data_IF_058098412881
#
_entry.id   IF_058098412881
#
_cell.length_a   1.000
_cell.length_b   1.000
_cell.length_c   1.000
_cell.angle_alpha   90.00
_cell.angle_beta   90.00
_cell.angle_gamma   90.00
#
_symmetry.space_group_name_H-M   'P 1'
#
loop_
_entity.id
_entity.type
_entity.pdbx_description
1 polymer ?
#
# COMPACT_ATOMS: atom_id res chain seq x y z
N UNK A 1 -41.03 33.29 20.80
CA UNK A 1 -40.57 32.86 19.11
C UNK A 1 -39.16 32.99 19.45
N UNK A 2 -38.37 31.98 19.11
CA UNK A 2 -36.73 32.39 19.00
C UNK A 2 -36.41 31.81 17.74
N UNK A 3 -35.53 32.25 17.25
CA UNK A 3 -35.03 31.98 15.86
C UNK A 3 -33.66 31.42 16.18
N UNK A 4 -33.88 30.14 15.41
CA UNK A 4 -32.40 29.21 14.95
C UNK A 4 -31.38 29.96 14.15
N UNK A 5 -30.45 30.43 14.95
CA UNK A 5 -29.34 30.51 14.01
C UNK A 5 -28.99 29.32 13.52
N UNK A 6 -28.42 29.05 11.98
CA UNK A 6 -27.58 28.64 11.17
C UNK A 6 -26.25 28.28 11.73
N UNK A 7 -25.83 27.25 11.50
CA UNK A 7 -24.46 26.85 11.56
C UNK A 7 -23.38 26.78 10.09
N UNK A 8 -22.99 27.79 10.48
CA UNK A 8 -22.31 27.94 8.64
C UNK A 8 -20.94 26.49 8.79
N UNK A 9 -21.40 26.22 7.76
CA UNK A 9 -20.08 24.89 6.88
C UNK A 9 -18.90 24.99 7.04
N UNK A 10 -18.11 25.04 8.52
CA UNK A 10 -16.49 25.22 8.45
C UNK A 10 -15.78 24.25 7.63
N UNK A 11 -15.35 24.66 6.24
CA UNK A 11 -14.38 23.89 5.25
C UNK A 11 -13.21 23.12 6.07
N UNK A 12 -13.44 22.26 6.38
CA UNK A 12 -12.06 21.46 7.43
C UNK A 12 -11.02 21.65 6.59
N UNK A 13 -9.59 22.41 7.63
CA UNK A 13 -8.57 23.48 6.88
C UNK A 13 -7.73 22.21 6.16
N UNK A 14 -8.34 20.79 6.47
CA UNK A 14 -6.87 19.31 6.28
C UNK A 14 -7.43 19.33 5.14
N UNK A 15 -8.39 19.76 4.27
CA UNK A 15 -9.06 19.04 2.66
C UNK A 15 -8.07 19.50 1.21
N UNK A 16 -7.27 20.19 1.85
CA UNK A 16 -6.10 21.09 0.62
C UNK A 16 -5.74 19.59 0.15
N UNK A 17 -6.33 19.32 -1.32
CA UNK A 17 -5.74 18.70 -2.26
C UNK A 17 -5.13 18.66 -3.27
N UNK A 18 -3.75 18.14 -3.31
CA UNK A 18 -2.74 18.64 -4.33
C UNK A 18 -3.34 18.45 -5.88
N UNK A 19 -2.83 19.81 -6.88
CA UNK A 19 -3.22 19.86 -7.85
C UNK A 19 -3.00 18.39 -9.18
N UNK A 20 -3.67 17.89 -9.19
CA UNK A 20 -2.98 16.35 -10.70
C UNK A 20 -2.36 17.21 -11.94
N UNK A 21 -1.70 16.70 -12.34
CA UNK A 21 -1.00 16.70 -13.15
C UNK A 21 -2.08 16.56 -14.62
N UNK A 22 -2.14 17.30 -16.02
CA UNK A 22 -3.06 16.91 -16.80
C UNK A 22 -3.39 16.07 -17.66
N UNK A 23 -2.68 15.31 -17.96
CA UNK A 23 -1.96 13.87 -17.95
C UNK A 23 -2.90 13.13 -17.12
N UNK A 24 -2.45 12.93 -15.77
CA UNK A 24 -3.30 11.95 -15.00
C UNK A 24 -4.65 12.41 -14.44
N UNK A 25 -5.48 13.78 -15.02
CA UNK A 25 -6.65 13.79 -15.00
C UNK A 25 -7.08 13.29 -16.34
N UNK A 26 -6.87 13.55 -17.55
CA UNK A 26 -7.47 12.34 -18.58
C UNK A 26 -7.09 10.68 -18.58
N UNK A 27 -6.44 10.38 -18.09
CA UNK A 27 -6.12 8.78 -17.68
C UNK A 27 -7.13 8.51 -16.95
N UNK A 28 -7.80 8.95 -15.35
CA UNK A 28 -8.45 8.89 -14.84
C UNK A 28 -9.95 9.04 -15.29
N UNK A 29 -10.34 9.48 -16.56
CA UNK A 29 -11.33 9.49 -16.50
C UNK A 29 -11.54 8.51 -17.85
N UNK A 30 -10.69 7.91 -18.46
CA UNK A 30 -10.59 6.95 -19.95
C UNK A 30 -10.79 5.84 -18.91
N UNK A 31 -10.23 5.78 -17.63
CA UNK A 31 -10.52 4.24 -16.54
C UNK A 31 -11.64 4.27 -15.61
N UNK A 32 -12.65 5.21 -16.10
CA UNK A 32 -14.12 5.15 -15.44
C UNK A 32 -14.78 4.87 -16.44
N UNK A 33 -14.44 5.31 -18.24
CA UNK A 33 -15.23 4.73 -19.05
C UNK A 33 -15.15 3.09 -19.07
N UNK A 34 -13.46 3.00 -18.61
CA UNK A 34 -13.49 1.19 -19.22
C UNK A 34 -14.16 0.44 -18.03
N UNK A 35 -14.60 0.76 -16.66
CA UNK A 35 -15.19 -0.23 -15.60
C UNK A 35 -17.01 -0.43 -16.18
N UNK A 36 -17.19 -0.55 -17.32
CA UNK A 36 -18.28 -0.62 -17.80
C UNK A 36 -18.80 -2.11 -18.45
N UNK A 37 -17.30 -2.84 -18.24
CA UNK A 37 -17.73 -4.47 -18.31
C UNK A 37 -18.60 -5.13 -17.54
N UNK A 38 -19.55 -6.04 -17.40
CA UNK A 38 -20.19 -6.97 -16.83
C UNK A 38 -19.24 -7.25 -15.58
N UNK A 39 -19.73 -6.78 -14.72
CA UNK A 39 -18.75 -7.39 -13.54
C UNK A 39 -19.00 -9.00 -12.50
N UNK A 40 -17.89 -9.49 -12.81
CA UNK A 40 -17.82 -11.13 -12.16
C UNK A 40 -18.05 -11.03 -10.96
N UNK A 41 -18.94 -11.95 -10.45
CA UNK A 41 -19.50 -11.92 -8.85
C UNK A 41 -19.65 -13.18 -7.98
N UNK A 42 -19.07 -12.53 -6.70
CA UNK A 42 -18.67 -14.04 -5.70
C UNK A 42 -19.23 -13.53 -4.48
N UNK A 43 -19.20 -15.10 -3.97
CA UNK A 43 -19.47 -14.67 -2.45
C UNK A 43 -18.32 -14.44 -1.59
N UNK A 44 -18.65 -13.41 -0.91
CA UNK A 44 -17.21 -13.06 -0.10
C UNK A 44 -16.25 -14.37 0.66
N UNK A 45 -15.15 -13.72 1.07
CA UNK A 45 -14.31 -15.15 1.35
C UNK A 45 -13.82 -14.67 2.95
N UNK A 46 -14.39 -14.10 3.47
CA UNK A 46 -14.70 -13.62 4.72
C UNK A 46 -14.22 -14.28 5.54
N UNK A 47 -15.22 -15.06 5.88
CA UNK A 47 -14.97 -16.40 6.85
C UNK A 47 -14.07 -16.70 6.50
N UNK A 48 -13.54 -17.47 5.61
CA UNK A 48 -12.29 -18.50 5.34
C UNK A 48 -11.16 -17.80 5.07
N UNK A 49 -10.61 -16.46 5.04
CA UNK A 49 -9.78 -15.84 4.65
C UNK A 49 -8.75 -15.12 6.39
N UNK A 50 -7.89 -15.25 6.16
CA UNK A 50 -7.12 -14.85 7.14
C UNK A 50 -7.02 -13.27 7.48
N UNK A 51 -7.94 -12.69 8.64
CA UNK A 51 -8.35 -11.41 8.59
C UNK A 51 -7.51 -10.07 9.21
N UNK A 52 -7.34 -9.14 8.66
CA UNK A 52 -6.57 -7.90 9.21
C UNK A 52 -6.56 -7.89 10.76
N UNK A 53 -5.89 -6.79 11.26
CA UNK A 53 -6.15 -6.37 13.22
C UNK A 53 -7.19 -6.49 13.27
N UNK A 54 -7.46 -6.44 14.48
CA UNK A 54 -8.73 -5.86 15.57
C UNK A 54 -8.05 -4.24 15.75
N UNK A 55 -8.78 -2.92 16.00
CA UNK A 55 -10.28 -3.34 15.65
C UNK A 55 -10.49 -3.51 13.89
N UNK A 56 -11.50 -3.75 13.53
CA UNK A 56 -11.82 -3.68 12.32
C UNK A 56 -12.16 -1.72 11.91
N UNK A 57 -11.89 -1.54 10.82
CA UNK A 57 -12.23 -0.04 10.53
C UNK A 57 -14.31 0.05 10.03
N UNK A 58 -14.52 1.07 10.64
CA UNK A 58 -16.25 0.85 10.29
C UNK A 58 -16.60 0.65 9.17
N UNK A 59 -16.02 1.40 8.31
CA UNK A 59 -16.11 0.85 6.68
C UNK A 59 -16.48 -0.52 5.57
N UNK A 60 -15.49 -1.24 7.01
CA UNK A 60 -15.56 -2.52 6.40
C UNK A 60 -16.47 -3.46 6.60
N UNK A 61 -17.19 -3.83 5.56
CA UNK A 61 -18.13 -5.01 5.50
C UNK A 61 -17.46 -6.46 5.90
N UNK A 62 -18.11 -6.82 6.91
CA UNK A 62 -17.62 -8.07 7.50
C UNK A 62 -18.91 -9.35 7.65
N UNK A 63 -20.06 -9.13 6.88
CA UNK A 63 -21.25 -9.79 6.65
C UNK A 63 -21.08 -10.94 6.29
N UNK A 64 -21.22 -11.94 6.66
CA UNK A 64 -20.77 -13.19 6.19
C UNK A 64 -21.91 -13.95 4.43
N UNK A 65 -22.42 -13.13 4.45
CA UNK A 65 -23.76 -12.55 3.18
C UNK A 65 -23.17 -11.82 2.18
N UNK A 66 -22.02 -10.85 2.72
CA UNK A 66 -21.66 -10.17 1.71
C UNK A 66 -20.92 -11.16 0.26
N UNK A 67 -21.17 -9.99 -0.94
CA UNK A 67 -21.03 -10.45 -2.36
C UNK A 67 -19.75 -9.56 -2.51
N UNK A 68 -18.52 -9.86 -2.81
CA UNK A 68 -17.15 -9.34 -3.65
C UNK A 68 -17.53 -8.93 -5.58
N UNK A 69 -17.96 -7.87 -5.81
CA UNK A 69 -17.89 -8.05 -7.41
C UNK A 69 -16.78 -7.10 -7.84
N UNK A 70 -16.23 -7.80 -9.01
CA UNK A 70 -15.21 -7.42 -9.83
C UNK A 70 -15.72 -5.82 -10.37
N UNK A 71 -14.67 -4.43 -10.05
CA UNK A 71 -15.41 -3.33 -11.38
C UNK A 71 -14.09 -3.23 -12.13
N UNK A 72 -13.24 -4.37 -12.11
CA UNK A 72 -11.92 -3.93 -13.10
C UNK A 72 -10.27 -3.77 -12.62
N UNK A 73 -9.55 -3.58 -13.51
CA UNK A 73 -8.58 -3.29 -12.83
C UNK A 73 -7.34 -2.26 -13.10
N UNK A 74 -6.94 -2.32 -11.71
CA UNK A 74 -6.41 -0.91 -11.13
C UNK A 74 -4.69 -0.73 -11.75
N UNK A 75 -4.29 -2.08 -11.50
CA UNK A 75 -2.52 -1.86 -12.32
C UNK A 75 -2.46 -3.44 -12.63
N UNK A 76 -1.87 -3.50 -13.96
CA UNK A 76 -1.15 -5.44 -13.88
C UNK A 76 0.35 -5.01 -13.89
N UNK A 77 1.11 -6.11 -13.07
CA UNK A 77 2.22 -6.11 -13.10
C UNK A 77 2.58 -7.60 -13.24
N UNK A 78 4.00 -7.50 -13.57
CA UNK A 78 4.75 -9.05 -13.63
C UNK A 78 4.76 -9.95 -12.71
N UNK A 79 4.24 -9.95 -11.46
CA UNK A 79 3.95 -10.40 -10.06
C UNK A 79 2.66 -10.30 -9.62
N UNK A 80 2.04 -9.25 -9.33
CA UNK A 80 0.64 -9.66 -9.51
C UNK A 80 -0.10 -8.18 -9.97
N UNK A 81 -1.39 -8.65 -10.21
CA UNK A 81 -2.04 -7.32 -10.90
C UNK A 81 -3.10 -7.03 -9.43
N UNK A 82 -3.74 -5.46 -9.19
CA UNK A 82 -4.65 -4.97 -8.50
C UNK A 82 -6.01 -5.30 -9.39
N UNK A 83 -6.87 -5.25 -8.39
CA UNK A 83 -8.20 -5.21 -9.15
C UNK A 83 -9.29 -4.18 -7.98
N UNK A 84 -9.74 -3.57 -8.85
CA UNK A 84 -11.10 -2.60 -8.05
C UNK A 84 -11.95 -3.65 -7.76
N UNK A 85 -12.21 -4.17 -6.63
CA UNK A 85 -13.45 -5.01 -5.65
C UNK A 85 -14.58 -4.07 -4.92
N UNK A 86 -15.78 -4.29 -5.40
CA UNK A 86 -16.47 -3.67 -4.43
C UNK A 86 -17.19 -5.13 -3.61
N UNK A 87 -16.87 -4.74 -2.23
CA UNK A 87 -17.97 -5.98 -1.29
C UNK A 87 -19.39 -4.96 -0.79
N UNK A 88 -20.20 -6.01 -0.67
CA UNK A 88 -21.61 -5.28 -0.63
C UNK A 88 -22.30 -6.76 -0.10
N UNK A 89 -23.44 -6.24 0.69
CA UNK A 89 -24.95 -7.20 0.98
C UNK A 89 -25.93 -7.11 0.14
N UNK A 90 -26.22 -8.34 -0.86
CA UNK A 90 -27.13 -7.94 -1.54
C UNK A 90 -28.33 -7.33 -0.91
N UNK A 91 -29.18 -6.23 -1.22
CA UNK A 91 -30.89 -5.53 -0.84
C UNK A 91 -30.12 -4.87 0.41
N UNK A 92 -28.96 -4.36 0.19
CA UNK A 92 -28.57 -3.04 1.28
C UNK A 92 -27.64 -2.39 0.42
N UNK A 93 -27.68 -0.78 1.01
CA UNK A 93 -26.74 0.11 0.39
C UNK A 93 -25.11 0.13 0.84
N UNK A 94 -24.55 -0.54 1.74
CA UNK A 94 -23.63 -1.15 2.29
C UNK A 94 -22.69 -1.67 1.86
N UNK A 95 -21.51 -0.67 1.41
CA UNK A 95 -20.31 -1.38 0.34
C UNK A 95 -18.71 -0.81 1.23
N UNK A 96 -17.96 -1.64 0.98
CA UNK A 96 -16.52 -1.36 0.56
C UNK A 96 -15.68 -1.68 -0.96
N UNK A 97 -15.27 -0.63 -0.64
CA UNK A 97 -14.07 -1.21 -2.19
C UNK A 97 -13.45 -0.95 -1.51
N UNK A 98 -12.52 -2.30 -1.93
CA UNK A 98 -10.91 -2.60 -1.45
C UNK A 98 -10.25 -2.78 -3.14
N UNK A 99 -8.92 -3.19 -3.02
CA UNK A 99 -7.88 -3.46 -4.00
C UNK A 99 -7.60 -5.13 -3.79
N UNK A 100 -8.10 -5.78 -4.78
CA UNK A 100 -7.66 -7.30 -4.42
C UNK A 100 -6.22 -7.26 -5.24
N UNK A 101 -5.17 -7.21 -4.43
CA UNK A 101 -3.86 -7.65 -4.97
C UNK A 101 -3.89 -9.24 -5.40
N UNK A 102 -3.48 -9.64 -6.30
CA UNK A 102 -3.24 -11.32 -6.67
C UNK A 102 -2.04 -11.68 -7.19
N UNK A 103 -1.35 -12.43 -6.68
CA UNK A 103 -0.16 -12.78 -6.89
C UNK A 103 0.18 -13.81 -8.09
N UNK A 104 0.34 -13.57 -9.51
CA UNK A 104 1.07 -15.17 -10.09
C UNK A 104 2.05 -15.81 -10.12
N UNK A 105 1.40 -17.02 -9.98
CA UNK A 105 2.10 -18.07 -10.37
C UNK A 105 3.55 -17.82 -11.34
N UNK A 106 4.56 -17.75 -11.12
CA UNK A 106 5.55 -17.36 -12.02
C UNK A 106 6.07 -18.28 -12.95
N UNK A 107 5.82 -17.83 -14.18
CA UNK A 107 6.51 -18.71 -15.25
C UNK A 107 7.67 -17.95 -15.83
N UNK A 108 7.89 -16.55 -15.25
CA UNK A 108 9.27 -15.99 -15.77
C UNK A 108 9.59 -15.11 -14.69
N UNK A 109 10.37 -15.42 -13.24
CA UNK A 109 10.92 -14.36 -12.44
C UNK A 109 12.70 -14.85 -12.88
N UNK A 110 13.37 -13.59 -13.60
CA UNK A 110 14.03 -13.20 -13.50
C UNK A 110 14.98 -12.96 -12.60
N UNK A 111 15.94 -13.89 -11.69
CA UNK A 111 16.18 -13.86 -10.59
C UNK A 111 17.16 -12.96 -9.78
N UNK A 112 17.31 -11.60 -10.88
CA UNK A 112 18.28 -10.83 -10.79
C UNK A 112 18.38 -9.44 -9.48
N UNK A 113 17.13 -9.69 -8.85
CA UNK A 113 17.39 -9.05 -7.31
C UNK A 113 16.93 -9.95 -6.61
N UNK A 114 17.19 -11.47 -5.99
CA UNK A 114 16.38 -12.06 -4.87
C UNK A 114 17.77 -12.32 -3.74
N UNK A 115 18.77 -12.04 -4.25
CA UNK A 115 19.82 -12.58 -3.86
C UNK A 115 20.10 -12.15 -2.49
N UNK A 116 20.03 -10.36 -1.90
CA UNK A 116 19.94 -9.54 -0.79
C UNK A 116 18.69 -9.53 -0.20
N UNK A 117 17.60 -10.07 -0.49
CA UNK A 117 16.16 -9.89 -0.38
C UNK A 117 16.42 -11.15 0.55
N UNK A 118 16.49 -12.43 0.39
CA UNK A 118 16.34 -13.63 0.83
C UNK A 118 17.26 -13.61 1.76
N UNK A 119 18.32 -13.24 1.89
CA UNK A 119 19.84 -13.66 2.19
C UNK A 119 19.51 -13.25 3.90
N UNK A 120 19.23 -12.25 4.40
CA UNK A 120 18.25 -12.25 6.18
C UNK A 120 17.53 -12.97 6.86
N UNK A 121 16.70 -13.60 5.98
CA UNK A 121 16.02 -14.43 5.93
C UNK A 121 16.22 -16.48 5.94
N UNK A 122 17.95 -16.15 6.58
CA UNK A 122 18.36 -17.55 6.88
C UNK A 122 18.16 -17.88 8.34
N UNK A 123 16.34 -18.51 8.33
CA UNK A 123 16.57 -19.60 9.42
C UNK A 123 15.32 -20.39 8.94
N UNK A 124 15.70 -21.67 8.68
CA UNK A 124 14.60 -23.07 8.45
C UNK A 124 13.73 -23.22 7.06
N UNK A 125 14.19 -24.72 6.77
CA UNK A 125 13.38 -25.13 5.53
C UNK A 125 14.63 -26.16 4.80
N UNK A 126 15.43 -26.89 5.06
CA UNK A 126 15.62 -27.42 4.25
C UNK A 126 14.59 -28.77 3.18
N UNK A 127 13.47 -28.87 3.74
CA UNK A 127 12.90 -29.38 3.24
C UNK A 127 12.15 -28.59 1.93
N UNK A 128 11.86 -27.46 1.87
CA UNK A 128 10.69 -26.56 1.18
C UNK A 128 11.61 -26.43 -0.23
N UNK A 129 13.03 -26.27 -0.36
CA UNK A 129 13.89 -26.37 -1.33
C UNK A 129 14.21 -27.44 -1.78
N UNK A 130 13.84 -28.63 -1.36
CA UNK A 130 13.41 -29.84 -2.44
C UNK A 130 11.79 -29.59 -3.44
N UNK A 131 11.20 -29.24 -3.00
CA UNK A 131 9.64 -29.06 -3.80
C UNK A 131 9.73 -27.94 -4.73
N UNK A 132 11.02 -26.80 -4.41
CA UNK A 132 11.51 -25.52 -5.40
C UNK A 132 12.32 -25.94 -6.44
N UNK A 133 13.14 -27.16 -6.39
CA UNK A 133 13.40 -27.86 -7.27
C UNK A 133 13.03 -28.23 -8.79
N UNK A 134 11.62 -28.28 -8.43
CA UNK A 134 10.75 -28.81 -9.61
C UNK A 134 10.66 -27.76 -10.71
N UNK A 135 10.13 -26.60 -10.36
CA UNK A 135 9.66 -26.06 -10.75
C UNK A 135 8.09 -26.36 -11.43
N UNK A 136 7.39 -26.61 -10.78
CA UNK A 136 6.08 -27.32 -10.65
C UNK A 136 5.07 -26.64 -10.77
N UNK A 137 3.52 -26.33 -11.53
CA UNK A 137 2.60 -25.03 -10.90
C UNK A 137 2.13 -25.07 -9.93
N UNK A 138 1.85 -26.24 -9.07
CA UNK A 138 2.11 -26.62 -7.24
C UNK A 138 3.00 -25.89 -6.77
N UNK A 139 4.53 -26.17 -7.21
CA UNK A 139 5.61 -25.51 -6.67
C UNK A 139 5.70 -23.68 -6.67
N UNK A 140 5.00 -23.19 -7.56
CA UNK A 140 4.94 -22.14 -8.01
C UNK A 140 3.78 -21.01 -7.08
N UNK A 141 2.61 -21.63 -7.11
CA UNK A 141 1.75 -21.25 -5.99
C UNK A 141 1.83 -21.22 -4.64
N UNK A 142 2.54 -22.36 -4.00
CA UNK A 142 3.16 -22.30 -2.97
C UNK A 142 4.20 -21.06 -2.42
N UNK A 143 5.04 -20.57 -3.77
CA UNK A 143 6.05 -19.65 -3.39
C UNK A 143 4.83 -17.95 -3.11
N UNK A 144 3.80 -17.75 -4.73
CA UNK A 144 2.75 -17.00 -4.96
C UNK A 144 2.25 -16.82 -2.90
N UNK A 145 1.66 -18.14 -2.30
CA UNK A 145 0.93 -17.50 -1.13
C UNK A 145 2.03 -17.34 0.23
N UNK A 146 3.18 -17.50 0.11
CA UNK A 146 4.55 -17.41 0.70
C UNK A 146 4.63 -15.54 0.45
N UNK A 147 4.39 -15.27 -0.25
CA UNK A 147 4.49 -14.07 -0.81
C UNK A 147 3.59 -13.10 -0.26
N UNK A 148 1.96 -13.59 -0.66
CA UNK A 148 1.14 -12.59 -0.19
C UNK A 148 1.21 -12.99 1.37
N UNK A 149 1.44 -14.52 2.03
CA UNK A 149 0.99 -14.19 3.25
C UNK A 149 2.79 -13.11 4.14
N UNK A 150 3.55 -13.00 3.45
CA UNK A 150 4.23 -12.08 4.04
C UNK A 150 4.16 -10.77 3.91
N UNK A 151 3.35 -9.94 2.71
CA UNK A 151 2.90 -8.86 2.15
C UNK A 151 1.93 -8.61 3.85
N UNK A 152 0.70 -9.87 3.97
CA UNK A 152 -0.02 -9.23 4.72
C UNK A 152 0.31 -9.26 6.24
N UNK A 153 1.35 -9.85 6.54
CA UNK A 153 2.04 -9.69 7.58
C UNK A 153 2.67 -8.64 8.11
N UNK A 154 3.36 -8.41 7.05
CA UNK A 154 4.04 -7.32 7.60
C UNK A 154 3.47 -5.38 7.18
N UNK A 155 1.98 -5.57 6.47
CA UNK A 155 0.84 -4.27 6.81
C UNK A 155 0.28 -4.29 7.79
N UNK A 156 -0.09 -5.80 8.34
CA UNK A 156 -0.78 -5.99 9.12
C UNK A 156 -0.34 -5.32 10.80
N UNK A 157 1.43 -5.43 10.85
CA UNK A 157 2.32 -4.73 11.69
C UNK A 157 2.33 -3.39 11.62
N UNK A 158 2.69 -3.07 10.63
CA UNK A 158 3.09 -1.66 10.28
C UNK A 158 1.71 -0.78 10.13
N UNK A 159 0.50 -1.42 9.99
CA UNK A 159 -0.36 -0.50 10.57
C UNK A 159 -1.26 -0.58 12.18
N UNK A 160 -0.76 -1.58 12.20
CA UNK A 160 -1.02 -1.95 14.11
C UNK A 160 -0.01 -0.90 14.79
N UNK A 161 0.91 -0.58 14.08
CA UNK A 161 2.07 0.59 14.91
C UNK A 161 1.82 1.98 14.35
N UNK A 162 0.76 1.98 13.16
CA UNK A 162 0.66 3.54 13.36
C UNK A 162 0.70 4.00 11.61
N UNK A 163 2.11 3.04 11.21
CA UNK A 163 2.70 3.34 10.06
C UNK A 163 1.37 3.63 8.79
N UNK A 164 1.52 4.52 8.05
CA UNK A 164 0.22 5.06 6.90
C UNK A 164 0.58 4.08 5.58
N UNK A 165 -0.16 2.82 5.77
CA UNK A 165 -0.15 1.77 4.62
C UNK A 165 -2.23 1.62 5.22
N UNK A 166 -2.49 1.29 3.57
CA UNK A 166 -3.30 0.61 3.54
C UNK A 166 -4.01 -0.75 4.53
N UNK A 167 -5.22 -0.41 5.03
CA UNK A 167 -5.71 -1.24 6.04
C UNK A 167 -5.85 -2.96 5.77
N UNK A 168 -5.24 -3.82 5.93
CA UNK A 168 -4.85 -5.29 4.92
C UNK A 168 -6.02 -6.11 5.72
N UNK A 169 -7.05 -5.68 4.88
CA UNK A 169 -8.67 -6.39 4.87
C UNK A 169 -8.53 -8.04 5.68
N UNK A 170 -7.93 -8.39 3.85
CA UNK A 170 -7.91 -10.22 4.41
C UNK A 170 -7.04 -10.76 3.36
N UNK A 171 -6.22 -12.12 3.69
CA UNK A 171 -5.57 -12.42 2.82
C UNK A 171 -6.67 -14.14 2.47
N UNK A 172 -6.29 -14.66 1.59
CA UNK A 172 -6.65 -15.73 1.44
C UNK A 172 -6.27 -16.04 -0.20
N UNK A 173 -5.49 -16.91 0.32
CA UNK A 173 -4.40 -18.11 -1.07
C UNK A 173 -3.87 -17.14 -1.03
N UNK A 174 -3.34 -17.07 -2.74
CA UNK A 174 -2.35 -16.26 -2.96
C UNK A 174 -3.05 -14.42 -3.66
N UNK A 175 -4.06 -14.22 -2.83
CA UNK A 175 -5.50 -13.30 -2.76
C UNK A 175 -4.86 -12.64 -1.34
N UNK A 176 -4.89 -11.01 -1.57
CA UNK A 176 -4.72 -10.04 -0.71
C UNK A 176 -5.63 -9.11 -1.18
N UNK A 177 -6.70 -8.69 -0.16
CA UNK A 177 -7.63 -7.69 -0.08
C UNK A 177 -6.94 -6.72 0.88
N UNK A 178 -7.32 -5.33 0.29
CA UNK A 178 -6.29 -3.82 0.86
C UNK A 178 -7.22 -3.13 1.30
N UNK A 179 -7.76 -2.22 1.60
CA UNK A 179 -8.21 -0.82 1.95
C UNK A 179 -7.96 -0.34 0.65
N UNK A 180 -8.90 0.04 -0.63
CA UNK A 180 -8.93 0.90 -1.41
C UNK A 180 -9.05 2.26 -1.15
N UNK A 181 -7.31 2.88 -1.57
CA UNK A 181 -7.49 4.26 -1.44
C UNK A 181 -7.48 5.00 -2.44
N UNK A 182 -9.10 6.04 -2.36
CA UNK A 182 -9.73 6.56 -3.66
C UNK A 182 -10.83 6.93 -3.15
N UNK A 183 -11.43 7.52 -3.80
CA UNK A 183 -13.21 8.37 -4.09
C UNK A 183 -13.92 6.82 -4.74
N UNK A 184 -15.03 7.16 -4.19
CA UNK A 184 -16.29 5.95 -4.01
C UNK A 184 -16.54 5.63 -5.37
N UNK A 185 -16.47 6.74 -6.28
CA UNK A 185 -16.52 6.38 -7.80
C UNK A 185 -15.86 4.73 -8.27
N UNK A 186 -14.37 4.87 -7.86
CA UNK A 186 -13.60 3.77 -8.05
C UNK A 186 -12.29 4.54 -8.36
N UNK A 187 -12.40 5.67 -8.43
CA UNK A 187 -11.04 6.70 -8.79
C UNK A 187 -9.96 6.34 -7.70
N UNK A 188 -8.67 5.88 -7.90
CA UNK A 188 -7.66 5.23 -7.23
C UNK A 188 -7.38 7.08 -6.58
N UNK A 189 -6.63 7.14 -5.50
CA UNK A 189 -5.58 8.09 -4.76
C UNK A 189 -4.43 8.33 -5.90
N UNK A 190 -4.19 9.96 -6.06
CA UNK A 190 -3.00 10.21 -6.99
C UNK A 190 -1.76 9.55 -6.03
N UNK A 191 -0.98 9.05 -6.97
CA UNK A 191 0.82 9.33 -6.60
C UNK A 191 1.34 10.50 -6.36
N UNK A 192 2.00 10.45 -5.16
CA UNK A 192 3.12 11.80 -4.82
C UNK A 192 3.47 12.26 -6.07
N UNK A 193 4.09 11.45 -6.91
CA UNK A 193 4.73 11.63 -8.30
C UNK A 193 4.54 12.24 -9.02
N UNK A 194 2.80 12.45 -9.15
CA UNK A 194 1.25 12.96 -9.88
C UNK A 194 1.09 14.28 -9.58
N UNK A 195 1.70 14.29 -8.19
CA UNK A 195 1.10 16.06 -7.26
C UNK A 195 2.24 16.86 -8.16
N UNK A 196 1.35 18.35 -8.00
CA UNK A 196 1.82 19.39 -7.64
C UNK A 196 1.53 19.99 -6.67
N UNK A 197 1.86 20.00 -5.74
CA UNK A 197 1.64 20.19 -4.43
C UNK A 197 2.04 22.42 -4.62
N UNK A 198 1.24 22.80 -3.67
CA UNK A 198 1.75 24.12 -3.13
C UNK A 198 2.34 24.20 -2.29
N UNK A 199 3.24 24.97 -1.56
CA UNK A 199 4.07 24.85 -0.51
C UNK A 199 3.63 24.87 0.75
N UNK A 200 2.39 25.29 1.23
CA UNK A 200 1.85 24.71 2.55
C UNK A 200 1.78 23.17 2.51
N UNK A 201 0.78 22.83 1.49
CA UNK A 201 0.59 21.26 1.12
C UNK A 201 1.96 20.79 1.39
N UNK A 202 3.21 20.64 0.62
CA UNK A 202 4.42 20.14 0.49
C UNK A 202 4.91 20.51 1.59
N UNK A 203 4.79 21.39 2.27
CA UNK A 203 5.36 21.08 4.08
C UNK A 203 4.72 20.21 4.77
N UNK A 204 3.03 20.36 4.42
CA UNK A 204 2.41 18.98 5.17
C UNK A 204 2.95 17.89 4.87
N UNK A 205 3.33 17.07 3.85
CA UNK A 205 2.83 16.01 2.71
C UNK A 205 4.76 15.84 3.17
N UNK A 206 5.68 16.53 3.41
CA UNK A 206 7.03 16.65 3.39
C UNK A 206 7.15 15.84 4.89
N UNK A 207 6.30 16.36 5.68
CA UNK A 207 6.24 15.97 7.25
C UNK A 207 5.74 14.80 7.92
N UNK A 208 4.50 14.53 6.77
CA UNK A 208 3.87 13.06 6.92
C UNK A 208 5.13 11.97 6.31
N UNK A 209 6.06 11.80 5.01
CA UNK A 209 6.85 11.30 4.52
C UNK A 209 7.72 10.99 5.61
N UNK A 210 8.44 12.02 6.47
CA UNK A 210 9.64 11.65 7.45
C UNK A 210 8.90 11.15 8.74
N UNK A 211 7.66 11.11 8.97
CA UNK A 211 7.16 10.80 10.05
C UNK A 211 6.94 8.79 9.82
N UNK A 212 6.31 8.94 8.73
CA UNK A 212 6.04 7.29 8.19
C UNK A 212 7.56 6.54 7.80
N UNK A 213 8.91 7.18 7.31
CA UNK A 213 9.87 6.86 7.41
C UNK A 213 10.63 6.45 8.91
N UNK A 214 10.21 7.31 9.85
CA UNK A 214 10.67 7.36 11.03
C UNK A 214 9.50 6.21 11.47
N UNK A 215 8.76 6.30 11.73
CA UNK A 215 7.71 4.81 11.87
C UNK A 215 8.55 3.23 11.45
N UNK A 216 8.43 3.30 10.21
CA UNK A 216 9.79 2.39 9.46
C UNK A 216 11.04 1.89 10.15
N UNK A 217 11.52 2.39 10.30
CA UNK A 217 12.91 2.62 10.95
C UNK A 217 12.79 2.34 12.19
N UNK A 218 11.50 2.76 13.06
CA UNK A 218 11.49 2.24 14.34
C UNK A 218 10.99 0.52 14.69
N UNK A 219 10.75 0.11 13.28
CA UNK A 219 10.66 -1.07 13.58
C UNK A 219 11.47 -1.81 12.65
N UNK A 220 12.74 -1.34 12.59
CA UNK A 220 13.89 -1.86 12.26
C UNK A 220 13.53 -1.97 10.63
N UNK A 221 12.90 -1.32 9.73
CA UNK A 221 12.47 -1.91 8.42
C UNK A 221 12.65 -0.21 7.71
N UNK A 222 13.12 -0.96 6.55
CA UNK A 222 12.85 0.00 4.97
C UNK A 222 12.23 -0.61 4.11
N UNK A 223 11.94 0.07 3.21
CA UNK A 223 10.84 -0.39 2.28
C UNK A 223 11.54 -0.96 1.26
N UNK A 224 12.56 -0.26 1.08
CA UNK A 224 13.24 -1.44 -0.54
C UNK A 224 13.20 -1.18 -1.65
N UNK A 225 12.12 -0.01 -1.93
CA UNK A 225 11.96 0.75 -2.85
C UNK A 225 11.27 2.34 -2.88
N UNK A 226 11.44 2.68 -1.67
CA UNK A 226 10.61 4.24 -1.70
C UNK A 226 10.72 5.03 -2.53
N UNK A 227 9.97 5.24 -3.47
CA UNK A 227 9.92 6.26 -4.31
C UNK A 227 8.93 6.91 -4.23
N UNK A 228 8.54 8.76 -4.69
CA UNK A 228 7.03 8.74 -4.92
C UNK A 228 6.11 8.18 -5.97
N UNK A 229 6.66 7.48 -6.40
CA UNK A 229 5.63 6.67 -6.90
C UNK A 229 5.30 5.49 -6.50
N UNK A 230 5.33 4.94 -5.29
CA UNK A 230 5.22 4.16 -3.81
C UNK A 230 4.58 4.41 -2.84
N UNK A 231 4.33 6.02 -2.78
CA UNK A 231 3.47 6.58 -1.87
C UNK A 231 1.98 7.18 -2.63
N UNK A 232 1.34 6.70 -2.34
CA UNK A 232 -0.18 7.55 -2.80
C UNK A 232 -0.73 8.88 -1.77
N UNK A 233 -1.45 9.48 -2.29
CA UNK A 233 -1.78 11.30 -1.42
C UNK A 233 -2.96 10.85 -1.18
N UNK A 234 -4.02 10.13 -0.49
CA UNK A 234 -5.38 9.96 -0.28
C UNK A 234 -6.24 11.08 0.75
N UNK A 235 -6.92 12.00 0.46
CA UNK A 235 -7.67 13.43 1.16
C UNK A 235 -6.59 13.82 1.74
N UNK A 236 -5.07 14.47 1.29
CA UNK A 236 -4.54 14.96 2.17
C UNK A 236 -3.14 13.87 2.92
N UNK A 237 -3.58 13.14 3.02
CA UNK A 237 -2.70 11.71 4.01
C UNK A 237 -2.12 10.96 2.77
N UNK A 238 -0.51 11.31 3.28
CA UNK A 238 0.47 10.35 2.96
C UNK A 238 0.06 8.64 3.24
N UNK A 239 0.02 7.78 2.12
CA UNK A 239 -0.23 6.35 2.36
C UNK A 239 1.19 5.62 1.69
N UNK A 240 1.84 5.11 2.38
CA UNK A 240 2.50 4.04 1.58
C UNK A 240 2.31 2.79 1.05
N UNK A 241 2.58 2.47 -0.50
CA UNK A 241 2.07 1.19 -0.52
C UNK A 241 3.09 0.59 -1.56
N UNK A 242 2.77 -0.87 -1.86
CA UNK A 242 4.25 -2.20 -2.69
C UNK A 242 4.80 -2.24 -1.52
N UNK A 243 4.39 -2.96 -0.20
CA UNK A 243 5.44 -3.55 0.76
C UNK A 243 5.64 -4.58 0.44
N UNK A 244 6.16 -5.62 -0.69
CA UNK A 244 6.25 -6.77 -0.45
C UNK A 244 7.55 -6.91 -0.34
N UNK A 245 8.89 -5.59 -0.26
CA UNK A 245 9.90 -5.47 -0.39
C UNK A 245 9.69 -5.24 1.21
N UNK A 246 10.17 -5.06 1.87
CA UNK A 246 9.96 -4.25 3.44
C UNK A 246 11.54 -4.85 3.55
N UNK A 247 12.25 -4.62 4.06
CA UNK A 247 14.09 -4.70 4.31
C UNK A 247 13.95 -4.88 5.80
N UNK A 248 14.63 -5.75 6.46
CA UNK A 248 15.16 -5.72 7.59
C UNK A 248 16.29 -5.32 7.73
N UNK A 249 16.44 -3.89 8.19
CA UNK A 249 17.41 -3.27 8.68
C UNK A 249 18.55 -3.14 9.29
N UNK A 250 18.33 -4.64 10.59
CA UNK A 250 19.72 -5.08 11.31
C UNK A 250 20.07 -6.47 10.59
N UNK A 251 18.45 -6.95 10.34
CA UNK A 251 19.18 -8.64 9.49
C UNK A 251 19.93 -8.33 8.46
N UNK A 252 19.95 -7.78 7.91
CA UNK A 252 20.20 -7.58 5.93
C UNK A 252 21.60 -6.50 6.31
N UNK A 253 22.83 -7.24 5.45
CA UNK A 253 24.10 -6.64 5.36
C UNK A 253 24.13 -5.30 4.69
N UNK A 254 23.15 -5.14 3.72
CA UNK A 254 22.77 -4.12 2.86
C UNK A 254 21.72 -2.99 3.55
N UNK A 255 21.43 -3.53 5.15
CA UNK A 255 19.76 -2.86 5.51
C UNK A 255 19.95 -1.32 5.77
N UNK A 256 21.19 -0.77 6.22
CA UNK A 256 21.50 0.81 6.14
C UNK A 256 21.48 1.59 4.87
N UNK A 257 21.82 0.89 3.86
CA UNK A 257 22.31 1.31 2.55
C UNK A 257 20.40 1.68 1.98
N UNK A 258 19.75 0.57 2.14
CA UNK A 258 18.13 0.44 1.61
C UNK A 258 17.86 1.76 2.57
N UNK A 259 17.73 1.92 4.04
CA UNK A 259 16.87 2.78 4.38
C UNK A 259 17.32 4.44 4.40
N UNK A 260 18.92 4.42 3.93
CA UNK A 260 19.50 5.98 3.11
C UNK A 260 19.38 6.21 1.64
N UNK A 261 19.03 5.23 1.01
CA UNK A 261 18.25 5.20 -0.35
C UNK A 261 16.85 5.79 -0.71
N UNK A 262 16.07 4.89 -0.03
CA UNK A 262 14.55 5.21 0.57
C UNK A 262 14.39 7.04 0.79
N UNK A 263 15.09 7.04 1.96
CA UNK A 263 15.15 8.60 2.28
C UNK A 263 15.71 9.59 1.51
N UNK A 264 16.85 9.21 0.79
CA UNK A 264 17.44 10.07 -0.17
C UNK A 264 16.03 10.21 -1.50
N UNK A 265 15.76 8.83 -1.86
CA UNK A 265 14.88 8.86 -3.28
C UNK A 265 13.72 10.03 -2.72
N UNK A 266 13.21 9.91 -1.41
CA UNK A 266 11.96 10.86 -1.18
C UNK A 266 12.42 12.08 -1.17
N UNK A 267 13.98 12.58 0.03
CA UNK A 267 14.18 14.11 0.02
C UNK A 267 13.74 14.85 -1.29
N UNK A 268 14.85 14.01 -1.87
CA UNK A 268 14.89 14.15 -3.15
C UNK A 268 14.00 15.13 -4.13
N UNK A 269 12.57 14.25 -4.57
CA UNK A 269 11.47 14.43 -4.87
C UNK A 269 10.94 16.07 -4.15
N UNK A 270 10.76 16.02 -2.94
CA UNK A 270 10.25 17.14 -2.05
C UNK A 270 11.71 18.31 -2.49
N UNK A 271 12.91 18.08 -2.81
CA UNK A 271 14.22 19.38 -2.60
C UNK A 271 13.36 20.33 -4.12
N UNK A 272 13.38 19.09 -5.32
CA UNK A 272 12.91 19.39 -6.40
C UNK A 272 11.94 20.36 -6.75
N UNK A 273 11.41 20.13 -5.82
CA UNK A 273 10.04 21.14 -5.28
C UNK A 273 9.76 22.33 -4.67
N UNK A 274 10.65 22.28 -4.12
CA UNK A 274 10.98 23.65 -3.64
C UNK A 274 11.15 23.80 -1.73
N UNK A 275 11.04 22.16 -1.19
CA UNK A 275 11.08 21.78 0.35
C UNK A 275 12.92 22.32 0.64
N UNK A 276 12.93 22.52 1.66
CA UNK A 276 14.07 22.80 2.00
C UNK A 276 14.72 21.33 3.01
N UNK A 277 15.41 20.65 2.54
CA UNK A 277 15.45 19.15 3.53
C UNK A 277 16.93 19.01 3.46
N UNK A 278 17.32 19.10 4.77
CA UNK A 278 19.08 18.97 6.00
C UNK A 278 18.81 17.57 5.51
N UNK A 279 18.87 16.58 4.29
CA UNK A 279 19.61 15.11 3.87
C UNK A 279 20.04 14.56 5.02
N UNK A 280 21.38 15.25 5.78
CA UNK A 280 22.58 14.45 7.07
C UNK A 280 21.81 14.40 7.64
N UNK A 281 20.85 15.47 8.34
CA UNK A 281 20.10 15.30 9.56
C UNK A 281 19.24 14.22 9.69
N UNK A 282 18.53 14.61 8.51
CA UNK A 282 16.94 12.94 7.85
C UNK A 282 17.65 11.84 8.45
N UNK A 283 18.42 11.50 8.04
CA UNK A 283 19.43 10.27 7.44
C UNK A 283 20.20 9.77 9.04
N UNK A 284 20.73 10.68 9.88
CA UNK A 284 21.10 11.09 11.42
C UNK A 284 19.65 10.30 12.26
N UNK A 285 18.84 10.72 12.24
CA UNK A 285 17.56 10.99 12.42
C UNK A 285 17.48 9.15 12.61
N UNK A 286 17.00 8.82 10.79
CA UNK A 286 16.50 7.20 10.81
C UNK A 286 17.40 6.48 11.28
N UNK A 287 18.85 6.39 11.00
CA UNK A 287 19.66 5.88 11.78
C UNK A 287 19.56 5.07 13.43
N UNK A 288 19.28 6.65 13.90
CA UNK A 288 19.21 6.69 15.44
C UNK A 288 17.66 5.86 15.54
N UNK A 289 16.70 6.53 14.89
CA UNK A 289 15.79 5.45 14.80
C UNK A 289 15.39 3.81 15.33
N UNK A 290 16.46 3.32 14.09
CA UNK A 290 16.52 2.09 13.64
C UNK A 290 17.33 1.46 14.56
N UNK A 291 18.02 2.53 15.51
CA UNK A 291 19.00 1.68 16.35
C UNK A 291 20.28 0.73 15.73
N UNK A 292 20.58 1.93 14.74
CA UNK A 292 21.82 1.92 14.11
C UNK A 292 22.76 2.75 14.44
N UNK A 293 24.05 2.54 15.07
CA UNK A 293 24.86 3.21 15.59
C UNK A 293 26.11 4.00 15.01
#
# INVERSE_FOLDING_TARGET
MRERARFDDEEDPYTRRGRLTERERARRAELRENAHAEPETRYSTWDTGERGPRPYPDWLVTELAAVDTELGILKTGKEADVHLLRRGIPGDDRSSLLAAKRYRAAEHRQFHRDAGYLEGRRMRRSRENRAMAGRTSFGRNLIAEQWAAAEFAALSRLWTVGVPVPYPVQRNGTELLLEFLGDEDGTAAPRLAQLRPEPEELDHLWFQALRAMELLAGEGLAHGDLSPYNILVHRGTLMLIDLPQVVDVIANPAGAEYLERDASTVARWFTTRGQHVELPAVLERLRNRAGLR
#
